data_IF_280457345220
#
_entry.id   IF_280457345220
#
_cell.length_a   1.000
_cell.length_b   1.000
_cell.length_c   1.000
_cell.angle_alpha   90.00
_cell.angle_beta   90.00
_cell.angle_gamma   90.00
#
_symmetry.space_group_name_H-M   'P 1'
#
loop_
_entity.id
_entity.type
_entity.pdbx_description
1 polymer ?
#
# COMPACT_ATOMS: atom_id res chain seq x y z
N UNK A 1 40.14 -34.24 -24.52
CA UNK A 1 38.99 -34.29 -23.55
C UNK A 1 39.80 -35.01 -22.36
N UNK A 2 39.44 -34.42 -20.70
CA UNK A 2 38.25 -34.07 -20.74
C UNK A 2 38.40 -32.75 -20.22
N UNK A 3 37.02 -31.90 -20.25
CA UNK A 3 35.51 -32.04 -20.13
C UNK A 3 35.76 -31.92 -18.26
N UNK A 4 35.63 -30.53 -18.16
CA UNK A 4 35.14 -29.93 -16.42
C UNK A 4 34.22 -28.60 -16.93
N UNK A 5 33.03 -28.74 -16.60
CA UNK A 5 31.93 -28.14 -17.49
C UNK A 5 32.12 -26.91 -16.38
N UNK A 6 32.22 -25.61 -16.84
CA UNK A 6 31.24 -24.59 -16.33
C UNK A 6 30.27 -25.15 -15.36
N UNK A 7 30.31 -25.38 -14.00
CA UNK A 7 28.83 -24.71 -13.09
C UNK A 7 29.42 -23.85 -12.48
N UNK A 8 29.20 -22.57 -13.19
CA UNK A 8 28.77 -21.24 -12.61
C UNK A 8 27.52 -21.60 -12.03
N UNK A 9 27.77 -21.79 -10.76
CA UNK A 9 26.53 -21.82 -9.92
C UNK A 9 25.85 -20.38 -10.06
N UNK A 10 24.99 -19.91 -10.58
CA UNK A 10 24.68 -18.77 -10.11
C UNK A 10 23.51 -18.83 -8.89
N UNK A 11 23.70 -18.73 -7.71
CA UNK A 11 23.58 -18.94 -6.07
C UNK A 11 21.97 -17.73 -6.71
N UNK A 12 21.43 -17.87 -8.11
CA UNK A 12 20.35 -17.03 -8.41
C UNK A 12 19.72 -17.22 -6.75
N UNK A 13 19.61 -16.34 -6.03
CA UNK A 13 18.82 -15.87 -5.11
C UNK A 13 17.10 -15.88 -5.51
N UNK A 14 16.82 -17.32 -5.11
CA UNK A 14 15.49 -17.48 -5.08
C UNK A 14 15.09 -16.54 -4.21
N UNK A 15 14.83 -15.29 -4.09
CA UNK A 15 13.98 -14.62 -3.50
C UNK A 15 12.74 -15.38 -3.04
N UNK A 16 12.79 -15.41 -1.57
CA UNK A 16 11.65 -16.39 -1.74
C UNK A 16 10.26 -15.62 -1.59
N UNK A 17 9.48 -15.57 -3.33
CA UNK A 17 8.23 -14.42 -3.72
C UNK A 17 7.29 -15.24 -2.73
N UNK A 18 7.31 -14.85 -1.46
CA UNK A 18 5.97 -15.24 -0.79
C UNK A 18 4.97 -13.86 -1.10
N UNK A 19 4.69 -13.86 -2.09
CA UNK A 19 3.84 -12.90 -2.90
C UNK A 19 2.43 -13.65 -2.49
N UNK A 20 1.55 -12.98 -1.90
CA UNK A 20 -0.32 -13.60 -1.83
C UNK A 20 -0.70 -12.90 -3.01
N UNK A 21 -1.99 -13.60 -3.89
CA UNK A 21 -3.10 -13.04 -4.64
C UNK A 21 -3.23 -11.36 -3.93
N UNK A 22 -3.58 -10.94 -5.32
CA UNK A 22 -3.72 -9.56 -4.50
C UNK A 22 -5.48 -10.04 -4.45
N UNK A 23 -5.59 -8.96 -3.06
CA UNK A 23 -7.17 -8.86 -2.80
C UNK A 23 -7.98 -8.73 -4.02
N UNK A 24 -9.63 -9.86 -3.92
CA UNK A 24 -10.25 -9.83 -4.95
C UNK A 24 -11.39 -8.94 -4.46
N UNK A 25 -11.58 -7.65 -3.27
CA UNK A 25 -12.36 -6.99 -2.87
C UNK A 25 -11.76 -5.47 -2.86
N UNK A 26 -10.65 -5.50 -3.90
CA UNK A 26 -9.79 -4.16 -4.01
C UNK A 26 -10.51 -3.58 -4.65
N UNK A 27 -10.56 -1.88 -4.89
CA UNK A 27 -11.29 -0.98 -5.25
C UNK A 27 -12.64 -0.10 -4.92
N UNK A 28 -12.71 0.76 -5.12
CA UNK A 28 -14.29 1.27 -4.50
C UNK A 28 -15.61 0.01 -5.21
N UNK A 29 -16.28 -0.22 -4.01
CA UNK A 29 -17.09 -0.74 -4.26
C UNK A 29 -18.69 -0.09 -3.48
N UNK A 30 -19.31 0.27 -4.25
CA UNK A 30 -20.36 1.15 -3.82
C UNK A 30 -20.33 2.46 -3.37
N UNK A 31 -19.41 2.80 -3.54
CA UNK A 31 -18.86 4.34 -3.29
C UNK A 31 -17.66 4.25 -2.28
N UNK A 32 -17.65 3.14 -1.34
CA UNK A 32 -17.06 2.77 -0.47
C UNK A 32 -15.50 1.83 -0.54
N UNK A 33 -14.58 1.91 -0.30
CA UNK A 33 -13.27 1.02 0.19
C UNK A 33 -14.27 0.00 0.45
N UNK A 34 -13.34 -1.58 0.83
CA UNK A 34 -14.03 -2.52 1.38
C UNK A 34 -13.36 -2.57 3.11
N UNK A 35 -14.18 -3.82 3.55
CA UNK A 35 -14.13 -3.55 4.87
C UNK A 35 -12.94 -4.62 5.34
N UNK A 36 -11.81 -4.25 6.37
CA UNK A 36 -10.63 -4.98 6.64
C UNK A 36 -11.75 -6.30 7.21
N UNK A 37 -10.98 -7.66 6.98
CA UNK A 37 -11.68 -8.66 7.98
C UNK A 37 -11.68 -8.98 9.11
N UNK A 38 -10.67 -8.40 9.47
CA UNK A 38 -9.99 -7.92 10.74
C UNK A 38 -8.91 -7.05 11.20
N UNK A 39 -8.07 -6.99 12.14
CA UNK A 39 -7.12 -6.04 11.95
C UNK A 39 -5.84 -6.49 12.14
N UNK A 40 -5.66 -7.91 11.84
CA UNK A 40 -4.46 -8.41 12.10
C UNK A 40 -3.64 -8.17 11.03
N UNK A 41 -4.03 -8.20 9.47
CA UNK A 41 -3.40 -8.00 8.61
C UNK A 41 -3.97 -6.80 7.76
N UNK A 42 -4.81 -6.13 8.43
CA UNK A 42 -5.53 -4.77 7.74
C UNK A 42 -5.53 -3.86 8.96
N UNK A 43 -5.46 -2.57 8.23
CA UNK A 43 -6.36 -1.46 8.78
C UNK A 43 -7.16 -0.73 7.92
N UNK A 44 -7.71 0.14 7.98
CA UNK A 44 -8.88 1.20 7.83
C UNK A 44 -9.34 2.63 8.55
N UNK A 45 -8.72 3.34 7.86
CA UNK A 45 -8.92 4.61 8.31
C UNK A 45 -10.11 5.70 7.43
N UNK A 46 -10.33 7.00 7.97
CA UNK A 46 -10.74 8.09 7.05
C UNK A 46 -10.39 9.14 7.57
N UNK A 47 -9.58 10.00 6.75
CA UNK A 47 -9.09 11.11 7.18
C UNK A 47 -9.75 12.40 6.46
N UNK A 48 -10.27 13.14 7.50
CA UNK A 48 -10.95 14.26 7.30
C UNK A 48 -10.00 15.59 6.62
N UNK A 49 -10.19 16.28 5.62
CA UNK A 49 -9.27 16.69 4.83
C UNK A 49 -10.01 18.23 4.01
N UNK A 50 -9.36 19.35 3.99
CA UNK A 50 -9.35 20.33 3.57
C UNK A 50 -10.03 20.29 1.41
N UNK A 51 -9.22 19.19 1.25
CA UNK A 51 -9.14 19.30 -0.45
C UNK A 51 -8.90 17.94 -0.65
N UNK A 52 -9.74 17.20 -1.02
CA UNK A 52 -9.25 15.41 -1.24
C UNK A 52 -8.62 15.02 -2.08
N UNK A 53 -8.51 15.97 -3.37
CA UNK A 53 -8.13 16.22 -4.59
C UNK A 53 -6.60 16.49 -4.30
N UNK A 54 -6.13 17.59 -3.70
CA UNK A 54 -5.47 18.05 -3.19
C UNK A 54 -4.49 17.43 -2.63
N UNK A 55 -5.08 16.81 -1.39
CA UNK A 55 -4.73 15.55 -0.58
C UNK A 55 -4.28 14.61 -1.30
N UNK A 56 -4.96 13.94 -1.93
CA UNK A 56 -4.46 12.61 -2.99
C UNK A 56 -3.48 12.45 -3.73
N UNK A 57 -3.26 13.83 -4.36
CA UNK A 57 -2.26 14.50 -5.21
C UNK A 57 -1.06 14.34 -4.26
N UNK A 58 -0.79 15.05 -3.21
CA UNK A 58 0.42 15.16 -2.34
C UNK A 58 0.76 13.83 -1.90
N UNK A 59 -0.12 12.84 -1.32
CA UNK A 59 0.02 11.38 -0.99
C UNK A 59 0.30 10.68 -1.94
N UNK A 60 -0.15 10.58 -3.30
CA UNK A 60 0.75 10.58 -4.72
C UNK A 60 2.06 10.37 -5.10
N UNK A 61 2.51 11.83 -4.70
CA UNK A 61 3.97 12.26 -4.65
C UNK A 61 4.72 11.67 -3.66
N UNK A 62 4.44 11.75 -2.49
CA UNK A 62 5.10 10.80 -1.21
C UNK A 62 5.06 9.08 -1.00
N UNK A 63 4.05 8.67 -1.80
CA UNK A 63 3.79 7.24 -1.86
C UNK A 63 5.02 6.98 -3.05
N UNK A 64 5.12 7.78 -4.17
CA UNK A 64 5.80 7.13 -5.70
C UNK A 64 7.84 7.66 -4.82
N UNK A 65 7.71 8.11 -3.85
CA UNK A 65 9.39 8.80 -3.10
C UNK A 65 9.41 7.65 -2.47
N UNK A 66 8.68 6.64 -1.80
CA UNK A 66 9.14 5.48 -0.84
C UNK A 66 9.83 4.37 -1.33
N UNK A 67 10.76 4.59 -1.09
CA UNK A 67 11.63 3.14 -1.99
C UNK A 67 11.28 1.85 -1.86
N UNK A 68 9.68 1.53 -1.15
CA UNK A 68 9.58 -0.15 -1.51
C UNK A 68 7.49 0.05 -1.66
N UNK A 69 7.73 1.42 -1.73
CA UNK A 69 5.95 1.39 -2.47
C UNK A 69 6.28 1.65 -4.29
N UNK A 70 5.25 0.93 -4.78
CA UNK A 70 4.76 1.20 -6.22
C UNK A 70 3.46 1.29 -6.08
N UNK A 71 3.12 2.93 -6.88
CA UNK A 71 1.88 2.97 -7.24
C UNK A 71 1.14 1.96 -8.82
N UNK A 72 0.14 1.31 -8.74
CA UNK A 72 0.08 0.24 -9.23
C UNK A 72 -1.23 0.69 -10.70
N UNK A 73 -2.24 1.47 -10.05
CA UNK A 73 -2.99 2.39 -10.61
C UNK A 73 -3.17 3.56 -9.74
N UNK A 74 -3.94 4.54 -10.52
CA UNK A 74 -4.84 5.62 -10.39
C UNK A 74 -5.45 6.38 -11.32
N UNK A 75 -6.83 6.26 -10.95
CA UNK A 75 -8.19 6.55 -11.65
C UNK A 75 -8.86 7.56 -11.14
N UNK A 76 -9.19 8.81 -11.38
CA UNK A 76 -9.93 9.71 -10.96
C UNK A 76 -9.67 10.29 -9.39
N UNK A 77 -10.68 9.93 -8.60
CA UNK A 77 -10.37 10.12 -7.14
C UNK A 77 -9.70 8.50 -6.56
N UNK A 78 -9.68 7.42 -7.06
CA UNK A 78 -9.15 6.52 -6.40
C UNK A 78 -7.10 6.01 -6.64
N UNK A 79 -6.09 5.48 -5.79
CA UNK A 79 -5.18 5.44 -5.81
C UNK A 79 -5.05 3.31 -5.48
N UNK A 80 -4.57 3.16 -6.24
CA UNK A 80 -3.55 1.68 -5.45
C UNK A 80 -2.62 1.56 -5.48
N UNK A 81 -1.63 1.18 -4.74
CA UNK A 81 -0.15 1.29 -4.58
C UNK A 81 0.14 0.20 -3.94
N UNK A 82 1.15 -0.71 -4.20
CA UNK A 82 1.51 -1.68 -3.29
C UNK A 82 2.99 -0.89 -2.01
N UNK A 83 3.32 -2.18 -1.10
CA UNK A 83 4.52 -1.63 -0.16
C UNK A 83 4.78 -3.07 -0.01
N UNK A 84 6.48 -2.94 0.05
CA UNK A 84 7.41 -4.80 -0.16
C UNK A 84 8.08 -4.50 1.12
N UNK A 85 8.07 -5.46 1.84
CA UNK A 85 9.09 -5.68 2.76
C UNK A 85 10.37 -5.87 2.46
N UNK A 86 11.27 -5.08 2.97
CA UNK A 86 12.89 -5.38 2.24
C UNK A 86 13.22 -6.89 2.58
N UNK A 87 12.76 -7.63 3.76
CA UNK A 87 14.11 -8.87 4.21
C UNK A 87 12.92 -9.86 3.65
N UNK A 88 11.73 -10.15 3.67
CA UNK A 88 10.80 -10.97 3.88
C UNK A 88 9.87 -11.27 2.49
N UNK A 89 9.89 -10.04 2.03
CA UNK A 89 9.19 -10.02 0.46
C UNK A 89 7.92 -9.90 0.72
N UNK A 90 6.95 -9.97 1.76
CA UNK A 90 5.38 -9.35 2.02
C UNK A 90 5.03 -8.28 1.19
N UNK A 91 4.15 -8.48 0.58
CA UNK A 91 3.23 -7.49 -0.19
C UNK A 91 1.91 -6.87 0.67
N UNK A 92 2.34 -5.74 0.56
CA UNK A 92 0.53 -5.15 1.24
C UNK A 92 0.34 -4.34 -0.12
N UNK A 93 -1.15 -4.31 -0.11
CA UNK A 93 -1.85 -3.17 -0.96
C UNK A 93 -2.18 -2.35 -0.13
N UNK A 94 -2.14 -0.96 -0.92
CA UNK A 94 -2.73 0.53 -0.22
C UNK A 94 -3.83 1.32 -0.87
N UNK A 95 -5.27 1.23 -0.53
CA UNK A 95 -5.82 2.04 -1.73
C UNK A 95 -6.37 3.32 -1.12
N UNK A 96 -7.01 4.57 -1.76
CA UNK A 96 -6.96 5.57 -1.59
C UNK A 96 -7.93 5.92 -2.20
N UNK A 97 -9.38 6.19 -1.20
CA UNK A 97 -10.71 6.86 -2.16
C UNK A 97 -11.35 8.23 -1.78
N UNK A 98 -10.44 9.44 -2.80
CA UNK A 98 -10.90 10.52 -2.52
C UNK A 98 -11.95 11.04 -2.68
N UNK A 99 -13.11 10.40 -3.66
CA UNK A 99 -14.38 10.80 -4.04
C UNK A 99 -15.40 11.71 -3.28
N UNK A 100 -15.31 11.85 -2.18
CA UNK A 100 -15.66 12.63 -1.50
C UNK A 100 -14.35 13.92 -0.98
N UNK A 101 -15.43 15.47 -1.41
CA UNK A 101 -14.29 16.52 -1.54
C UNK A 101 -13.62 16.55 0.00
N UNK A 102 -14.13 16.53 1.15
CA UNK A 102 -13.60 16.71 2.16
C UNK A 102 -12.88 15.66 3.23
N UNK A 103 -12.74 13.84 2.62
CA UNK A 103 -12.38 13.15 3.27
C UNK A 103 -12.13 11.97 2.06
N UNK A 104 -10.68 11.35 2.71
CA UNK A 104 -10.24 10.54 1.93
C UNK A 104 -10.50 9.09 2.90
N UNK A 105 -10.61 8.10 2.16
CA UNK A 105 -10.93 6.71 2.85
C UNK A 105 -9.38 5.99 2.36
N UNK A 106 -9.00 5.24 3.48
CA UNK A 106 -8.17 4.93 3.32
C UNK A 106 -8.02 3.12 3.95
N UNK A 107 -7.08 2.63 3.13
CA UNK A 107 -7.41 0.92 3.69
C UNK A 107 -5.78 0.28 3.24
N UNK A 108 -4.99 -0.34 3.78
CA UNK A 108 -3.79 -1.18 3.53
C UNK A 108 -4.18 -2.39 4.42
N UNK A 109 -3.70 -3.45 3.21
CA UNK A 109 -3.80 -4.83 3.89
C UNK A 109 -2.71 -5.90 3.26
N UNK A 110 -2.51 -7.00 3.78
CA UNK A 110 -1.36 -7.76 3.12
C UNK A 110 -1.94 -8.53 2.52
N UNK A 111 -1.48 -8.68 1.46
CA UNK A 111 -1.97 -10.44 0.46
C UNK A 111 -1.55 -11.67 1.04
N UNK A 112 -1.14 -12.11 2.10
CA UNK A 112 -0.27 -12.92 3.13
C UNK A 112 -0.13 -12.65 4.44
N UNK A 113 -0.48 -14.11 5.26
CA UNK A 113 0.46 -13.98 6.85
C UNK A 113 -0.14 -13.69 7.67
N UNK A 114 -0.41 -14.54 8.63
CA UNK A 114 -1.70 -14.62 9.89
C UNK A 114 -1.19 -13.04 10.12
N UNK A 115 -0.26 -12.22 10.26
CA UNK A 115 -0.10 -10.83 10.96
C UNK A 115 0.61 -10.34 10.31
N UNK A 116 0.21 -8.58 10.40
CA UNK A 116 1.31 -7.79 9.62
C UNK A 116 2.32 -7.02 11.22
N UNK A 117 1.87 -7.27 12.49
CA UNK A 117 2.30 -6.61 13.74
C UNK A 117 2.18 -5.67 13.44
N UNK A 118 0.95 -4.73 12.66
CA UNK A 118 0.30 -3.37 12.82
C UNK A 118 1.23 -2.53 11.41
N UNK A 119 1.75 -3.01 10.90
CA UNK A 119 2.38 -2.20 9.72
C UNK A 119 1.98 -1.85 8.78
N UNK A 120 0.25 -2.10 8.64
CA UNK A 120 -0.33 -1.47 7.85
C UNK A 120 -1.69 -0.50 8.60
N UNK A 121 -1.52 -0.43 9.91
CA UNK A 121 -1.79 0.63 10.79
C UNK A 121 -0.73 1.89 10.80
N UNK A 122 0.33 1.39 11.01
CA UNK A 122 1.72 2.12 10.85
C UNK A 122 1.70 2.96 9.66
N UNK A 123 1.55 2.04 8.56
CA UNK A 123 1.64 3.07 7.31
C UNK A 123 0.06 3.94 7.33
N UNK A 124 -0.59 3.79 7.50
CA UNK A 124 -1.82 4.94 7.92
C UNK A 124 -1.61 6.01 8.63
N UNK A 125 -1.08 5.84 9.75
CA UNK A 125 -0.85 6.58 10.67
C UNK A 125 0.33 7.96 9.88
N UNK A 126 1.38 7.20 9.21
CA UNK A 126 2.64 7.70 8.51
C UNK A 126 1.99 8.62 7.56
N UNK A 127 1.16 8.53 6.64
CA UNK A 127 0.25 9.00 5.81
C UNK A 127 -0.58 10.25 6.27
N UNK A 128 -1.27 9.86 7.34
CA UNK A 128 -1.91 11.11 8.57
C UNK A 128 -0.99 11.97 8.44
N UNK A 129 0.17 11.77 9.09
CA UNK A 129 1.08 12.60 9.71
C UNK A 129 1.65 13.62 8.39
N UNK A 130 2.34 12.93 7.02
CA UNK A 130 2.21 13.56 5.91
C UNK A 130 1.21 14.71 5.71
N UNK A 131 -0.11 14.43 5.94
CA UNK A 131 -1.27 15.39 5.72
C UNK A 131 -1.31 16.12 6.72
N UNK A 132 -1.05 16.07 7.77
CA UNK A 132 -0.96 16.83 8.83
C UNK A 132 -0.01 18.21 8.97
N UNK A 133 1.28 17.21 8.30
CA UNK A 133 2.59 18.33 7.79
C UNK A 133 2.52 19.44 6.73
N UNK A 134 1.24 19.02 5.85
CA UNK A 134 1.17 19.82 4.73
C UNK A 134 0.06 20.96 4.71
N UNK A 135 -0.71 20.61 5.82
CA UNK A 135 -1.58 21.64 6.26
C UNK A 135 -3.09 21.19 5.02
N UNK A 136 -3.92 19.74 5.47
CA UNK A 136 -4.57 19.23 4.93
C UNK A 136 -5.69 19.40 5.79
N UNK A 137 -5.23 19.63 6.97
CA UNK A 137 -6.15 18.84 8.09
C UNK A 137 -7.54 20.00 8.14
N UNK A 138 -8.50 19.72 8.44
CA UNK A 138 -9.65 20.40 8.89
C UNK A 138 -9.91 20.75 10.03
N UNK A 139 -9.93 22.01 10.17
CA UNK A 139 -9.45 23.28 11.34
C UNK A 139 -10.20 22.38 13.01
#
# INVERSE_FOLDING_TARGET
>A
MPAFALFALPLVLALFHLVGPVPEDLGVNGGHLSACPGPAHCARVEWAVTDSSAALESLTTLIESTPQAEVISREDAYLHATFSSRIFGFVDDLELNASTPERIEARSVSRLGDSDLGVNAQRLQTLAQALENQGFNQP
#
